data_IF_081340490205
#
_entry.id   IF_081340490205
#
_cell.length_a   1.000
_cell.length_b   1.000
_cell.length_c   1.000
_cell.angle_alpha   90.00
_cell.angle_beta   90.00
_cell.angle_gamma   90.00
#
_symmetry.space_group_name_H-M   'P 1'
#
loop_
_entity.id
_entity.type
_entity.pdbx_description
1 polymer ?
#
# COMPACT_ATOMS: atom_id res chain seq x y z
N UNK A 1 -17.40 10.20 -2.74
CA UNK A 1 -17.19 8.36 -2.30
C UNK A 1 -16.95 7.52 -3.81
N UNK A 2 -15.90 7.23 -3.73
CA UNK A 2 -15.28 6.42 -4.94
C UNK A 2 -15.94 4.94 -4.58
N UNK A 3 -16.94 4.48 -5.31
CA UNK A 3 -17.08 2.88 -5.49
C UNK A 3 -16.48 2.02 -6.14
N UNK A 4 -15.44 0.94 -5.94
CA UNK A 4 -14.34 -0.15 -6.27
C UNK A 4 -14.89 -1.27 -5.90
N UNK A 5 -15.24 -1.88 -6.40
CA UNK A 5 -16.14 -3.14 -6.59
C UNK A 5 -15.22 -4.22 -6.65
N UNK A 6 -14.08 -3.67 -7.14
CA UNK A 6 -12.45 -4.94 -7.39
C UNK A 6 -11.38 -4.29 -6.82
N UNK A 7 -10.21 -4.72 -7.02
CA UNK A 7 -8.79 -4.65 -6.83
C UNK A 7 -8.54 -3.37 -7.80
N UNK A 8 -9.15 -3.70 -9.40
CA UNK A 8 -8.86 -2.83 -10.62
C UNK A 8 -9.62 -1.99 -10.89
N UNK A 9 -10.58 -2.10 -10.25
CA UNK A 9 -11.61 -0.76 -10.27
C UNK A 9 -10.55 0.65 -9.01
N UNK A 10 -10.32 0.01 -8.00
CA UNK A 10 -9.81 0.53 -6.80
C UNK A 10 -8.40 1.07 -7.55
N UNK A 11 -7.20 0.09 -8.43
CA UNK A 11 -6.27 0.57 -9.05
C UNK A 11 -6.57 1.59 -9.63
N UNK A 12 -7.50 1.81 -10.81
CA UNK A 12 -7.64 3.01 -11.95
C UNK A 12 -7.39 4.06 -11.51
N UNK A 13 -8.43 4.28 -10.19
CA UNK A 13 -8.90 5.37 -9.48
C UNK A 13 -7.76 5.94 -8.83
N UNK A 14 -6.78 5.08 -8.12
CA UNK A 14 -5.63 5.23 -7.19
C UNK A 14 -4.59 5.89 -8.45
N UNK A 15 -4.47 5.02 -9.29
CA UNK A 15 -3.79 5.60 -10.14
C UNK A 15 -3.90 6.64 -10.93
N UNK A 16 -5.02 7.05 -11.33
CA UNK A 16 -5.81 8.41 -11.83
C UNK A 16 -5.40 9.57 -10.96
N UNK A 17 -5.92 9.08 -9.56
CA UNK A 17 -5.65 10.61 -8.59
C UNK A 17 -4.07 10.79 -8.03
N UNK A 18 -2.94 9.55 -8.15
CA UNK A 18 -2.02 9.79 -7.59
C UNK A 18 -0.92 10.21 -9.41
N UNK A 19 -1.52 10.27 -10.35
CA UNK A 19 -0.54 10.67 -11.50
C UNK A 19 -0.33 12.35 -11.58
N UNK A 20 1.06 12.08 -11.95
CA UNK A 20 2.00 13.07 -11.64
C UNK A 20 2.50 13.56 -10.01
N UNK A 21 1.84 12.87 -9.03
CA UNK A 21 2.81 13.33 -8.15
C UNK A 21 3.62 12.12 -7.82
N UNK A 22 4.51 12.26 -6.77
CA UNK A 22 5.60 11.43 -7.32
C UNK A 22 5.47 9.80 -6.71
N UNK A 23 5.98 9.07 -7.00
CA UNK A 23 5.23 7.94 -6.71
C UNK A 23 4.22 7.14 -7.43
N UNK A 24 3.59 8.04 -8.40
CA UNK A 24 2.74 7.84 -9.06
C UNK A 24 2.97 6.92 -10.30
N UNK A 25 4.06 6.69 -10.62
CA UNK A 25 4.64 6.15 -11.61
C UNK A 25 5.00 4.27 -11.00
N UNK A 26 5.08 4.19 -10.03
CA UNK A 26 5.40 3.05 -8.97
C UNK A 26 3.79 2.73 -8.83
N UNK A 27 3.03 3.53 -8.26
CA UNK A 27 1.20 3.04 -8.14
C UNK A 27 0.77 3.01 -9.55
N UNK A 28 0.94 3.55 -10.64
CA UNK A 28 0.36 3.48 -11.86
C UNK A 28 0.79 1.68 -12.49
N UNK A 29 2.07 1.37 -11.93
CA UNK A 29 2.53 -0.12 -12.12
C UNK A 29 2.04 -1.42 -11.41
N UNK A 30 1.39 -0.99 -9.74
CA UNK A 30 0.79 -1.90 -9.00
C UNK A 30 1.63 -1.75 -7.87
N UNK A 31 2.78 -1.15 -7.93
CA UNK A 31 4.42 -1.63 -7.14
C UNK A 31 3.82 -0.88 -5.93
N UNK A 32 2.19 -1.38 -5.14
CA UNK A 32 2.17 -0.72 -4.13
C UNK A 32 1.44 -2.08 -3.09
N UNK A 33 1.48 -2.30 -1.63
CA UNK A 33 0.61 -2.47 -0.98
C UNK A 33 -0.49 -2.15 -0.15
N UNK A 34 -2.09 -2.50 -0.32
CA UNK A 34 -2.73 -2.56 0.30
C UNK A 34 -3.07 -2.96 2.02
N UNK A 35 -2.58 -1.91 3.32
CA UNK A 35 -2.38 -2.37 4.64
C UNK A 35 -3.65 -2.19 5.25
N UNK A 36 -4.12 -2.72 6.29
CA UNK A 36 -5.14 -2.03 6.88
C UNK A 36 -4.33 -1.15 8.09
N UNK A 37 -5.22 -0.28 8.18
CA UNK A 37 -4.21 1.62 9.05
C UNK A 37 -4.23 0.98 10.64
N UNK A 38 -5.19 -0.20 11.10
CA UNK A 38 -5.22 -0.15 12.62
C UNK A 38 -4.02 -1.72 12.77
N UNK A 39 -3.64 -2.03 12.24
CA UNK A 39 -2.88 -3.51 12.32
C UNK A 39 -1.63 -4.05 12.01
N UNK A 40 -1.42 -3.23 10.50
CA UNK A 40 -0.37 -2.70 9.39
C UNK A 40 -0.52 -4.12 8.82
N UNK A 41 -1.60 -4.76 8.44
CA UNK A 41 -1.82 -6.43 7.73
C UNK A 41 -1.84 -6.09 6.44
N UNK A 42 -1.53 -6.62 5.62
CA UNK A 42 -1.26 -6.35 4.13
C UNK A 42 -2.64 -7.10 3.87
N UNK A 43 -3.32 -6.21 3.35
CA UNK A 43 -4.75 -6.71 2.76
C UNK A 43 -4.67 -7.51 1.49
N UNK A 44 -4.54 -8.98 0.98
CA UNK A 44 -4.73 -9.64 0.32
C UNK A 44 -5.88 -9.14 -0.86
N UNK A 45 -5.18 -8.70 -2.24
CA UNK A 45 -6.12 -8.27 -3.15
C UNK A 45 -7.88 -8.75 -3.39
N UNK A 46 -7.64 -10.59 -3.51
CA UNK A 46 -8.58 -11.14 -3.45
C UNK A 46 -9.64 -11.19 -2.19
N UNK A 47 -9.23 -10.66 -1.31
CA UNK A 47 -10.18 -10.28 -0.41
C UNK A 47 -10.76 -8.89 -0.27
N UNK A 48 -10.57 -7.95 -1.13
CA UNK A 48 -10.48 -6.70 -1.21
C UNK A 48 -11.88 -6.28 -0.86
N UNK A 49 -12.68 -6.70 -1.74
CA UNK A 49 -14.18 -6.82 -1.81
C UNK A 49 -15.08 -7.34 -0.97
N UNK A 50 -14.42 -8.29 0.30
CA UNK A 50 -14.78 -8.95 1.45
C UNK A 50 -14.38 -7.75 2.55
N UNK A 51 -13.05 -7.75 2.94
CA UNK A 51 -12.69 -6.57 4.12
C UNK A 51 -12.58 -5.19 3.80
N UNK A 52 -13.20 -4.51 3.04
CA UNK A 52 -13.41 -3.28 2.33
C UNK A 52 -15.01 -2.63 2.91
N UNK A 53 -14.69 -2.17 4.03
CA UNK A 53 -16.14 -1.56 4.38
C UNK A 53 -15.89 0.44 3.98
N UNK A 54 -17.19 0.33 3.26
CA UNK A 54 -17.40 2.24 3.08
C UNK A 54 -17.19 3.06 4.77
N UNK A 55 -16.33 3.72 4.67
CA UNK A 55 -15.54 4.58 5.71
C UNK A 55 -14.43 3.73 6.10
N UNK A 56 -14.15 2.51 5.74
CA UNK A 56 -12.81 2.31 6.56
C UNK A 56 -11.66 3.13 5.79
N UNK A 57 -10.58 2.92 7.01
CA UNK A 57 -9.36 4.16 6.64
C UNK A 57 -8.33 2.50 6.10
N UNK A 58 -7.49 3.08 5.38
CA UNK A 58 -6.29 2.40 4.92
C UNK A 58 -4.93 2.58 4.32
N UNK A 59 -4.37 1.98 4.68
CA UNK A 59 -3.00 2.68 4.66
C UNK A 59 -2.02 1.83 2.88
N UNK A 60 -1.21 2.40 2.04
CA UNK A 60 -0.73 2.39 1.13
C UNK A 60 0.78 2.39 1.40
N UNK A 61 1.37 0.91 1.09
CA UNK A 61 2.68 1.48 1.08
C UNK A 61 3.56 0.55 -0.36
N UNK A 62 4.14 1.93 -0.97
CA UNK A 62 5.00 1.14 -1.88
C UNK A 62 5.62 0.56 -1.75
N UNK A 63 5.80 -0.94 -2.91
CA UNK A 63 6.63 -1.97 -2.68
C UNK A 63 8.30 -1.68 -3.40
N UNK A 64 9.06 -1.44 -2.90
CA UNK A 64 10.46 -1.24 -3.80
C UNK A 64 10.71 -2.83 -3.92
N UNK A 65 11.04 -3.50 -5.18
CA UNK A 65 11.72 -4.48 -5.30
C UNK A 65 13.02 -4.23 -5.78
N UNK A 66 13.53 -4.24 -4.03
CA UNK A 66 14.96 -5.20 -4.08
C UNK A 66 15.21 -5.84 -4.50
N UNK A 67 15.82 -7.05 -4.75
CA UNK A 67 16.15 -8.47 -5.33
C UNK A 67 16.79 -9.11 -3.76
N UNK A 68 15.83 -8.94 -2.45
CA UNK A 68 16.26 -9.51 -1.47
C UNK A 68 14.59 -10.54 -0.88
N UNK A 69 14.18 -11.35 -1.34
CA UNK A 69 13.89 -12.17 -1.54
C UNK A 69 15.12 -12.87 -0.39
N UNK A 70 14.71 -13.79 0.71
CA UNK A 70 16.14 -14.20 1.97
C UNK A 70 16.95 -13.53 2.57
N UNK A 71 16.76 -13.02 3.96
CA UNK A 71 17.74 -12.95 4.57
C UNK A 71 17.60 -11.52 5.74
N UNK A 72 16.72 -11.09 5.87
CA UNK A 72 17.54 -9.34 6.53
C UNK A 72 15.76 -9.83 7.41
N UNK A 73 16.62 -9.54 8.64
CA UNK A 73 15.95 -9.68 9.74
C UNK A 73 14.36 -9.36 10.17
N UNK A 74 13.16 -9.86 10.74
CA UNK A 74 11.66 -9.71 11.38
C UNK A 74 11.68 -8.34 11.92
N UNK A 75 12.61 -7.27 11.98
CA UNK A 75 12.51 -6.03 12.62
C UNK A 75 11.92 -5.07 11.16
N UNK A 76 11.21 -4.48 10.92
CA UNK A 76 10.52 -3.63 10.30
C UNK A 76 11.09 -2.39 10.17
N UNK A 77 10.93 -2.10 9.27
CA UNK A 77 11.21 -0.21 8.76
C UNK A 77 10.85 0.85 9.73
N UNK A 78 11.21 1.09 10.12
CA UNK A 78 10.47 2.58 11.10
C UNK A 78 10.54 3.48 10.10
N UNK A 79 9.29 3.85 10.29
CA UNK A 79 9.40 5.53 9.59
C UNK A 79 9.75 6.83 10.04
N UNK A 80 10.32 7.58 9.47
CA UNK A 80 11.18 8.32 9.98
C UNK A 80 10.59 9.26 11.18
N UNK A 81 9.22 9.70 9.93
CA UNK A 81 8.52 11.02 10.33
C UNK A 81 7.31 10.65 12.36
N UNK A 82 7.14 9.34 12.02
CA UNK A 82 5.84 8.90 12.89
C UNK A 82 6.80 7.53 14.29
N UNK A 83 8.19 7.44 13.74
CA UNK A 83 8.72 5.89 13.89
C UNK A 83 7.59 4.50 14.28
N UNK A 84 6.39 4.79 13.24
CA UNK A 84 5.72 3.57 13.22
C UNK A 84 6.77 2.55 12.15
N UNK A 85 6.76 1.51 13.23
CA UNK A 85 6.98 0.19 12.27
C UNK A 85 6.27 -0.55 11.28
N UNK A 86 6.51 -0.19 10.14
CA UNK A 86 6.11 -2.06 8.85
C UNK A 86 7.04 -2.77 8.68
N UNK A 87 6.23 -4.06 8.64
CA UNK A 87 6.99 -5.16 7.84
C UNK A 87 7.05 -4.78 6.45
N UNK A 88 6.77 -3.83 5.96
CA UNK A 88 7.11 -3.69 4.28
C UNK A 88 8.09 -2.95 4.04
N UNK A 89 8.86 -3.14 2.75
CA UNK A 89 10.03 -2.28 2.10
C UNK A 89 9.34 -1.10 1.78
N UNK A 90 9.98 0.06 2.25
CA UNK A 90 9.93 1.54 1.84
C UNK A 90 8.85 2.53 2.02
N UNK A 91 9.43 3.71 2.74
CA UNK A 91 8.58 4.69 2.46
C UNK A 91 8.67 5.88 1.60
N UNK A 92 7.48 6.37 1.07
CA UNK A 92 7.46 6.98 0.20
C UNK A 92 6.98 8.53 0.72
N UNK A 93 7.60 9.48 1.20
CA UNK A 93 7.05 10.80 1.80
C UNK A 93 6.43 11.67 0.78
N UNK A 94 5.32 12.05 1.80
CA UNK A 94 4.58 13.30 1.27
C UNK A 94 4.50 14.35 2.11
#
# INVERSE_FOLDING_TARGET
MIFCMSPQDFHVVVAGFCRGSAGGLLIGRGDYRIMNSEDDQVINPNEFATLLQPGMAIDMSIVFHDQVEQGQSSEGYSCPRCKHVSRCTGWVTW
#
